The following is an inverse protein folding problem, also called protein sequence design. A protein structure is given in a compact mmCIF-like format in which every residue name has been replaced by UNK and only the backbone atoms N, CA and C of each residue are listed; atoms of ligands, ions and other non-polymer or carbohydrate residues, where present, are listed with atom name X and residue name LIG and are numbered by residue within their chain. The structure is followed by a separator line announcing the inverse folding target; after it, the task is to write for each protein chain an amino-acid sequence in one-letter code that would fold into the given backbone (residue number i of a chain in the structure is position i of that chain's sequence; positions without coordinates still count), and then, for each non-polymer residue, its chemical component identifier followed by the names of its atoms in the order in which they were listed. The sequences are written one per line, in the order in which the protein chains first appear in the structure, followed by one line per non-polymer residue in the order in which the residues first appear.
data_IF_445546461156
#
_entry.id   IF_445546461156
#
_cell.length_a   1.000
_cell.length_b   1.000
_cell.length_c   1.000
_cell.angle_alpha   90.00
_cell.angle_beta   90.00
_cell.angle_gamma   90.00
#
_symmetry.space_group_name_H-M   'P 1'
#
loop_
_entity.id
_entity.type
_entity.pdbx_description
1 polymer ?
#
# COMPACT_ATOMS: atom_id res chain seq x y z
N UNK A 1 -4.30 -3.90 35.99
CA UNK A 1 -2.66 -3.88 35.47
C UNK A 1 -2.41 -4.57 33.78
N UNK A 2 -3.02 -4.11 33.12
CA UNK A 2 -2.36 -4.27 31.53
C UNK A 2 -2.08 -2.85 30.94
N UNK A 3 -0.94 -2.57 30.52
CA UNK A 3 -0.43 -1.30 30.10
C UNK A 3 -0.61 -1.16 28.36
N UNK A 4 -1.78 -0.32 28.54
CA UNK A 4 -1.70 -0.11 26.94
C UNK A 4 -0.90 0.47 26.27
N UNK A 5 0.26 -0.09 25.68
CA UNK A 5 1.04 0.21 25.16
C UNK A 5 0.92 0.78 23.62
N UNK A 6 0.52 2.04 23.68
CA UNK A 6 0.51 3.04 22.81
C UNK A 6 1.71 3.66 22.42
N UNK A 7 2.98 2.87 22.94
CA UNK A 7 4.03 3.26 22.27
C UNK A 7 4.89 2.63 20.90
N UNK A 8 4.55 2.68 20.51
CA UNK A 8 4.95 2.96 18.80
C UNK A 8 5.05 3.43 17.85
N UNK A 9 5.25 4.59 17.96
CA UNK A 9 4.42 5.97 17.42
C UNK A 9 5.33 6.30 15.17
N UNK A 10 5.69 4.50 14.71
CA UNK A 10 5.68 4.51 13.76
C UNK A 10 5.13 4.18 12.27
N UNK A 11 3.96 3.40 12.54
CA UNK A 11 2.69 3.07 11.78
C UNK A 11 1.60 3.53 11.86
N UNK A 12 1.24 4.57 11.38
CA UNK A 12 -0.16 5.12 11.11
C UNK A 12 -1.27 3.36 10.99
N UNK A 13 -2.14 2.58 11.58
CA UNK A 13 -3.13 1.87 11.04
C UNK A 13 -4.56 2.54 11.24
N UNK A 14 -4.90 2.60 9.88
CA UNK A 14 -6.20 2.92 9.68
C UNK A 14 -7.86 2.10 9.66
N UNK A 15 -8.38 1.83 10.98
CA UNK A 15 -9.05 1.18 10.88
C UNK A 15 -10.86 1.48 10.45
N UNK A 16 -11.01 3.08 9.49
CA UNK A 16 -12.07 3.37 9.22
C UNK A 16 -12.19 2.83 7.74
N UNK A 17 -13.63 2.42 7.52
CA UNK A 17 -14.38 1.65 6.60
C UNK A 17 -14.79 2.65 5.10
N UNK A 18 -14.70 4.33 5.66
CA UNK A 18 -15.30 5.51 5.05
C UNK A 18 -13.87 6.20 4.77
N UNK A 19 -13.46 5.78 3.45
CA UNK A 19 -12.68 6.90 2.97
C UNK A 19 -13.29 7.23 2.00
N UNK A 20 -14.43 8.05 2.01
CA UNK A 20 -15.00 9.32 1.06
C UNK A 20 -13.82 9.81 -0.09
N UNK A 21 -14.74 9.90 -1.41
CA UNK A 21 -14.24 10.81 -2.21
C UNK A 21 -12.95 11.67 -2.43
N UNK A 22 -12.46 11.78 -0.72
CA UNK A 22 -10.37 12.40 -0.76
C UNK A 22 -10.01 11.48 -0.35
N UNK A 23 -9.84 10.24 -0.73
CA UNK A 23 -9.10 9.31 -0.05
C UNK A 23 -7.72 9.49 -1.09
N UNK A 24 -7.45 9.55 -2.03
CA UNK A 24 -6.47 10.10 -2.14
C UNK A 24 -5.48 11.68 -1.82
N UNK A 25 -6.79 12.30 -1.68
CA UNK A 25 -5.76 13.36 -1.16
C UNK A 25 -5.58 13.63 0.40
N UNK A 26 -5.62 12.55 1.20
CA UNK A 26 -5.64 12.19 2.45
C UNK A 26 -4.19 11.45 1.93
N UNK A 27 -4.21 10.38 1.27
CA UNK A 27 -2.88 9.99 1.14
C UNK A 27 -1.97 10.42 0.93
N UNK A 28 -1.69 11.51 -0.26
CA UNK A 28 -0.72 12.46 -0.51
C UNK A 28 -0.41 12.99 0.76
N UNK A 29 -1.36 13.84 1.47
CA UNK A 29 -0.82 14.38 2.70
C UNK A 29 -0.41 13.64 4.18
N UNK A 30 0.00 12.01 4.07
CA UNK A 30 0.22 11.58 4.86
C UNK A 30 1.46 11.58 5.30
N UNK A 31 2.33 11.68 5.97
CA UNK A 31 3.76 11.78 6.26
C UNK A 31 4.34 10.94 6.57
N UNK A 32 3.71 10.33 7.49
CA UNK A 32 3.78 8.77 8.38
C UNK A 32 4.25 7.92 7.05
N UNK A 33 5.50 7.20 7.44
CA UNK A 33 6.35 6.23 6.30
C UNK A 33 5.56 5.14 5.93
N UNK A 34 4.74 4.66 7.12
CA UNK A 34 4.16 3.29 7.32
C UNK A 34 2.55 3.49 7.56
N UNK A 35 1.77 2.87 6.57
CA UNK A 35 0.38 3.03 6.61
C UNK A 35 -0.26 1.94 6.47
N UNK A 36 -1.33 0.90 7.10
CA UNK A 36 -1.70 -0.37 7.00
C UNK A 36 -2.87 0.62 7.28
N UNK A 37 -3.93 -0.51 5.81
CA UNK A 37 -5.48 -0.52 6.07
C UNK A 37 -5.87 -1.79 6.65
N UNK A 38 -6.58 -2.08 7.16
CA UNK A 38 -6.91 -3.42 7.79
C UNK A 38 -7.74 -3.88 7.27
N UNK A 39 -9.08 -2.76 6.32
CA UNK A 39 -10.16 -3.00 5.89
C UNK A 39 -9.78 -2.97 4.55
N UNK A 40 -10.83 -3.74 4.22
CA UNK A 40 -11.43 -4.03 2.23
C UNK A 40 -11.25 -2.42 1.80
N UNK A 41 -10.48 -1.90 0.79
CA UNK A 41 -10.60 -1.34 -0.09
C UNK A 41 -11.31 -1.37 -0.95
N UNK A 42 -12.71 -1.17 -1.20
CA UNK A 42 -13.55 -1.20 -2.54
C UNK A 42 -13.74 0.15 -3.22
N UNK A 43 -12.82 1.56 -2.90
CA UNK A 43 -13.10 2.85 -3.22
C UNK A 43 -11.53 3.08 -4.51
N UNK A 44 -10.55 2.65 -4.07
CA UNK A 44 -9.29 2.37 -4.30
C UNK A 44 -9.53 2.13 -6.00
N UNK A 45 -9.57 2.46 -6.78
CA UNK A 45 -9.38 1.79 -8.58
C UNK A 45 -7.81 2.21 -8.96
N UNK A 46 -7.49 1.32 -9.86
CA UNK A 46 -6.36 1.43 -10.52
C UNK A 46 -6.03 3.20 -10.91
N UNK A 47 -6.54 4.10 -11.16
CA UNK A 47 -6.25 5.58 -11.64
C UNK A 47 -5.44 5.80 -10.31
N UNK A 48 -6.09 5.64 -9.10
CA UNK A 48 -6.11 6.32 -7.56
C UNK A 48 -4.53 5.57 -7.40
N UNK A 49 -4.11 4.65 -7.49
CA UNK A 49 -2.82 4.15 -7.07
C UNK A 49 -1.72 4.75 -8.04
N UNK A 50 -2.20 4.83 -9.50
CA UNK A 50 -1.19 5.46 -10.40
C UNK A 50 -1.15 6.93 -10.42
N UNK A 51 -1.91 7.43 -10.02
CA UNK A 51 -1.96 8.95 -9.08
C UNK A 51 -1.20 8.72 -7.94
N UNK A 52 -1.55 7.98 -7.12
CA UNK A 52 -0.35 8.04 -5.38
C UNK A 52 1.01 7.52 -5.98
N UNK A 53 1.31 6.85 -6.81
CA UNK A 53 2.97 6.61 -7.51
C UNK A 53 3.48 7.50 -7.86
N UNK A 54 2.46 8.45 -8.91
CA UNK A 54 3.39 9.64 -9.23
C UNK A 54 3.36 10.44 -8.28
N UNK A 55 2.66 10.54 -7.58
CA UNK A 55 3.04 11.65 -6.48
C UNK A 55 3.95 10.94 -5.87
N UNK A 56 4.32 10.10 -4.93
CA UNK A 56 5.43 9.62 -4.41
C UNK A 56 6.61 9.97 -4.84
N UNK A 57 6.75 10.01 -6.71
CA UNK A 57 7.62 9.84 -7.61
C UNK A 57 8.29 11.29 -7.60
N UNK A 58 7.09 12.15 -7.62
CA UNK A 58 7.17 13.84 -7.96
C UNK A 58 7.76 14.26 -6.64
N UNK A 59 7.37 14.21 -5.30
CA UNK A 59 7.44 13.99 -4.13
C UNK A 59 9.01 13.85 -3.48
N UNK A 60 9.36 12.91 -4.48
CA UNK A 60 10.73 11.82 -4.05
C UNK A 60 10.89 11.82 -2.42
N UNK A 61 9.30 10.27 -2.17
CA UNK A 61 9.39 10.00 -1.08
C UNK A 61 10.28 8.84 -0.51
N UNK A 62 10.42 9.23 1.09
CA UNK A 62 11.28 8.68 1.52
C UNK A 62 11.46 7.01 1.16
N UNK A 63 12.93 6.61 1.19
CA UNK A 63 13.11 5.06 1.20
C UNK A 63 12.65 4.65 3.07
N UNK A 64 11.45 3.51 2.63
CA UNK A 64 11.06 2.74 3.96
C UNK A 64 9.53 3.28 4.09
N UNK A 65 9.22 4.35 3.38
CA UNK A 65 7.81 4.72 3.15
C UNK A 65 7.33 3.45 2.30
N UNK A 66 6.01 3.13 3.12
CA UNK A 66 5.78 1.98 2.94
C UNK A 66 3.82 2.05 3.19
N UNK A 67 3.16 1.86 1.82
CA UNK A 67 1.08 1.99 1.86
C UNK A 67 0.99 0.41 1.89
N UNK A 68 0.32 -0.13 2.81
CA UNK A 68 -0.17 -1.63 2.86
C UNK A 68 -2.04 -1.32 2.56
N UNK A 69 -2.59 -2.02 1.44
CA UNK A 69 -4.01 -1.90 1.36
C UNK A 69 -4.88 -3.19 1.19
N UNK A 70 -5.49 -3.47 2.52
CA UNK A 70 -6.61 -4.51 2.40
C UNK A 70 -7.52 -4.95 0.90
N UNK A 71 -7.41 -5.54 0.26
CA UNK A 71 -7.98 -5.41 -0.63
C UNK A 71 -8.83 -7.47 -1.00
N UNK A 72 -10.31 -7.39 -1.48
CA UNK A 72 -11.11 -8.65 -0.70
C UNK A 72 -11.14 -9.87 -1.55
N UNK A 73 -10.51 -9.43 -3.39
CA UNK A 73 -10.30 -10.93 -3.35
C UNK A 73 -9.21 -11.02 -4.43
N UNK A 74 -8.74 -12.21 -4.95
CA UNK A 74 -7.45 -12.23 -5.93
C UNK A 74 -7.89 -11.73 -7.14
N UNK A 75 -8.98 -12.28 -8.32
CA UNK A 75 -9.31 -11.19 -9.02
C UNK A 75 -9.00 -9.44 -9.00
N UNK A 76 -9.51 -8.97 -7.84
CA UNK A 76 -9.75 -7.54 -7.76
C UNK A 76 -8.35 -6.84 -7.53
N UNK A 77 -7.38 -7.76 -6.67
CA UNK A 77 -6.11 -7.24 -6.44
C UNK A 77 -5.28 -7.62 -7.63
N UNK A 78 -5.54 -8.96 -8.28
CA UNK A 78 -5.18 -8.82 -9.62
C UNK A 78 -5.10 -7.68 -10.57
N UNK A 79 -6.16 -7.33 -11.03
CA UNK A 79 -6.67 -6.20 -11.88
C UNK A 79 -6.00 -4.88 -11.69
N UNK A 80 -6.43 -4.88 -10.02
CA UNK A 80 -5.50 -3.56 -9.85
C UNK A 80 -3.73 -3.62 -10.10
N UNK A 81 -3.54 -4.78 -9.83
CA UNK A 81 -2.27 -5.01 -10.13
C UNK A 81 -1.31 -4.42 -11.49
N UNK A 82 -2.09 -5.52 -12.79
CA UNK A 82 -1.92 -5.73 -14.12
C UNK A 82 -2.43 -3.95 -14.21
N UNK A 83 -3.17 -3.54 -13.60
CA UNK A 83 -3.81 -2.04 -14.06
C UNK A 83 -2.68 -0.90 -13.73
N UNK A 84 -2.04 -0.98 -12.73
CA UNK A 84 -0.89 -0.13 -12.40
C UNK A 84 0.39 -0.16 -13.70
N UNK A 85 0.36 -1.68 -13.82
CA UNK A 85 1.77 -1.53 -15.15
C UNK A 85 1.22 -1.15 -16.54
N UNK A 86 0.16 -1.33 -16.84
CA UNK A 86 0.28 -0.64 -17.98
C UNK A 86 0.27 0.33 -18.06
N UNK A 87 0.04 1.43 -17.67
CA UNK A 87 0.78 2.68 -17.76
C UNK A 87 2.21 3.61 -16.99
N UNK A 88 3.24 2.42 -16.82
CA UNK A 88 4.33 2.71 -15.58
C UNK A 88 5.30 1.92 -16.48
N UNK A 89 6.35 2.64 -16.19
CA UNK A 89 7.83 2.42 -16.73
C UNK A 89 7.95 1.36 -15.72
N UNK A 90 7.72 -0.36 -15.71
CA UNK A 90 7.94 -1.15 -14.61
C UNK A 90 9.10 -2.42 -14.87
N UNK A 91 9.58 -2.19 -13.87
CA UNK A 91 10.57 -3.60 -14.19
C UNK A 91 10.25 -5.00 -13.10
N UNK A 92 10.34 -6.12 -13.31
CA UNK A 92 10.11 -7.92 -12.85
C UNK A 92 10.89 -7.70 -12.02
N UNK A 93 10.19 -7.83 -10.61
CA UNK A 93 11.30 -7.80 -9.14
C UNK A 93 10.84 -9.95 -9.08
N UNK A 94 9.50 -10.33 -9.18
CA UNK A 94 8.71 -11.31 -9.03
C UNK A 94 7.71 -11.62 -10.27
N UNK A 95 6.69 -12.84 -9.36
CA UNK A 95 5.83 -12.97 -10.52
C UNK A 95 4.02 -12.31 -9.49
N UNK A 96 4.70 -11.82 -8.20
CA UNK A 96 3.67 -11.05 -7.41
C UNK A 96 4.48 -9.78 -7.35
N UNK A 97 5.32 -9.35 -8.11
CA UNK A 97 5.99 -8.46 -7.38
C UNK A 97 6.44 -7.23 -9.01
N UNK A 98 6.54 -6.08 -9.26
CA UNK A 98 7.43 -5.10 -9.96
C UNK A 98 7.57 -3.57 -9.30
N UNK A 99 8.52 -3.26 -9.56
CA UNK A 99 9.18 -2.01 -9.20
C UNK A 99 8.81 -1.17 -10.18
N UNK A 100 9.14 0.02 -9.84
CA UNK A 100 8.74 1.31 -10.43
C UNK A 100 10.34 2.62 -10.44
N UNK A 101 11.20 2.80 -11.42
CA UNK A 101 12.10 3.48 -10.34
C UNK A 101 11.95 5.15 -10.56
N UNK A 102 12.46 5.13 -9.23
CA UNK A 102 12.45 7.13 -8.89
C UNK A 102 13.51 7.79 -8.94
N UNK A 103 13.32 8.84 -9.03
CA UNK A 103 14.70 9.80 -8.77
C UNK A 103 15.81 9.41 -7.97
N UNK A 104 17.13 9.80 -8.00
CA UNK A 104 18.32 9.34 -7.01
C UNK A 104 18.10 7.68 -6.34
N UNK A 105 18.50 6.78 -7.68
CA UNK A 105 18.68 5.55 -6.93
C UNK A 105 17.51 4.47 -6.31
N UNK A 106 16.48 5.24 -5.72
CA UNK A 106 15.41 4.83 -5.47
C UNK A 106 14.33 4.37 -6.05
N UNK A 107 13.53 3.34 -5.97
CA UNK A 107 12.55 2.26 -6.66
C UNK A 107 11.31 2.19 -5.52
N UNK A 108 9.84 2.75 -6.21
CA UNK A 108 8.75 2.12 -5.44
C UNK A 108 8.43 0.54 -5.90
N UNK A 109 8.98 -0.43 -5.39
CA UNK A 109 8.03 -1.88 -5.37
C UNK A 109 6.58 -1.95 -4.80
N UNK A 110 5.98 -2.29 -6.05
CA UNK A 110 4.42 -3.08 -5.65
C UNK A 110 3.94 -4.60 -5.88
N UNK A 111 3.80 -5.06 -4.81
CA UNK A 111 3.42 -6.36 -4.50
C UNK A 111 2.19 -6.75 -3.79
N UNK A 112 1.42 -7.66 -4.06
CA UNK A 112 0.28 -8.48 -3.58
C UNK A 112 0.73 -9.94 -2.41
N UNK A 113 0.47 -9.70 -1.61
CA UNK A 113 0.01 -11.77 -0.91
C UNK A 113 -1.14 -11.78 -0.08
N UNK A 114 -1.16 -12.78 -0.07
CA UNK A 114 -2.62 -13.37 1.28
C UNK A 114 -2.15 -12.67 2.30
N UNK A 115 -3.49 -12.40 2.88
CA UNK A 115 -3.44 -11.60 4.17
C UNK A 115 -3.19 -13.27 5.58
N UNK A 116 -2.21 -13.34 5.59
CA UNK A 116 -1.50 -14.08 7.07
C UNK A 116 -2.37 -13.38 8.35
N UNK A 117 -3.27 -14.14 8.61
CA UNK A 117 -4.05 -14.44 10.04
C UNK A 117 -3.92 -12.92 10.65
N UNK A 118 -4.80 -12.28 10.39
CA UNK A 118 -4.51 -10.44 11.14
C UNK A 118 -5.70 -10.90 12.00
N UNK A 119 -5.23 -10.88 13.06
CA UNK A 119 -6.03 -10.92 14.25
C UNK A 119 -7.28 -9.89 14.17
N UNK A 120 -8.44 -10.16 14.20
CA UNK A 120 -9.39 -9.09 13.89
C UNK A 120 -10.08 -8.85 15.17
N UNK A 121 -10.63 -7.26 14.95
CA UNK A 121 -11.19 -7.07 16.21
C UNK A 121 -12.42 -8.25 16.31
N UNK A 122 -13.28 -8.76 17.45
CA UNK A 122 -14.31 -9.53 17.01
C UNK A 122 -15.49 -9.11 16.96
N UNK A 123 -15.45 -7.89 16.36
CA UNK A 123 -16.97 -7.69 16.09
C UNK A 123 -16.97 -7.80 14.50
N UNK A 124 -18.44 -8.42 14.09
CA UNK A 124 -18.14 -9.00 13.18
C UNK A 124 -19.24 -8.84 11.80
N UNK A 125 -19.13 -7.75 11.18
CA UNK A 125 -20.09 -7.23 10.58
C UNK A 125 -19.24 -6.67 8.93
N UNK A 126 -17.78 -6.91 9.33
CA UNK A 126 -17.02 -6.32 7.81
C UNK A 126 -15.97 -7.73 7.07
N UNK A 127 -16.28 -7.11 5.54
CA UNK A 127 -15.19 -8.29 4.71
C UNK A 127 -14.02 -8.10 5.20
N UNK A 128 -13.13 -9.16 5.70
CA UNK A 128 -11.90 -9.30 5.78
C UNK A 128 -11.41 -9.57 4.90
N UNK A 129 -10.10 -8.34 4.39
CA UNK A 129 -9.14 -8.42 2.98
C UNK A 129 -8.49 -10.32 3.06
N UNK A 130 -8.97 -10.35 1.83
CA UNK A 130 -7.84 -11.90 1.52
C UNK A 130 -6.69 -11.80 1.15
N UNK A 131 -6.26 -10.20 0.37
CA UNK A 131 -5.50 -10.32 0.36
C UNK A 131 -4.36 -8.74 0.46
N UNK A 132 -3.43 -8.57 0.77
CA UNK A 132 -2.84 -7.44 0.82
C UNK A 132 -2.01 -6.49 -0.53
N UNK A 133 -2.02 -5.67 -1.15
CA UNK A 133 -1.42 -4.97 -1.86
C UNK A 133 -0.25 -3.98 -1.33
N UNK A 134 0.52 -3.97 -1.48
CA UNK A 134 1.72 -3.56 -0.62
C UNK A 134 2.71 -2.30 -1.75
N UNK A 135 2.99 -1.30 -1.41
CA UNK A 135 3.75 -0.23 -2.27
C UNK A 135 4.65 0.05 -1.07
N UNK A 136 6.01 0.54 -1.74
CA UNK A 136 7.01 0.53 -0.46
C UNK A 136 8.21 1.57 -1.30
N UNK A 137 8.38 2.59 -1.05
CA UNK A 137 10.02 2.83 -1.55
C UNK A 137 11.03 2.10 -1.07
N UNK A 138 12.45 1.47 -1.58
CA UNK A 138 13.29 0.93 -1.63
C UNK A 138 14.48 1.47 -2.10
N UNK A 139 16.00 1.56 -2.09
CA UNK A 139 17.14 1.24 -2.22
C UNK A 139 17.02 0.80 -4.04
N UNK A 140 17.49 0.60 -4.94
CA UNK A 140 18.00 0.54 -5.84
C UNK A 140 19.28 -0.27 -5.54
N UNK A 141 19.16 -2.26 -5.36
CA UNK A 141 20.46 -2.55 -5.25
C UNK A 141 20.95 -2.38 -6.31
N UNK A 142 22.46 -1.61 -6.25
CA UNK A 142 23.45 -2.06 -7.26
C UNK A 142 24.26 -2.98 -7.67
N UNK A 143 23.83 -3.83 -8.37
CA UNK A 143 25.20 -4.92 -8.08
C UNK A 143 26.54 -4.19 -7.96
N UNK A 144 27.49 -4.51 -6.47
CA UNK A 144 28.43 -4.56 -6.55
C UNK A 144 29.36 -5.24 -7.77
#
# INVERSE_FOLDING_TARGET
MEDEDYGNVGQLILRHRLFEVDSLQLLKRVETPKVHFVYEKRDLNVEIFRELISDWIEKKKEIGTCFKFGIGTMKRVQTIFEGIKEGMDVSREGERSFSIPMKDSSKIVVSYAEVDNIPLPENQFYRIPEWILKMEVTEIQNPM
#
